data_IF_236122571156
#
_entry.id   IF_236122571156
#
_cell.length_a   1.000
_cell.length_b   1.000
_cell.length_c   1.000
_cell.angle_alpha   90.00
_cell.angle_beta   90.00
_cell.angle_gamma   90.00
#
_symmetry.space_group_name_H-M   'P 1'
#
loop_
_entity.id
_entity.type
_entity.pdbx_description
1 polymer ?
#
# COMPACT_ATOMS: atom_id res chain seq x y z
N UNK A 1 -80.66 -61.66 8.43
CA UNK A 1 -79.55 -62.31 8.44
C UNK A 1 -78.42 -61.05 7.44
N UNK A 2 -77.83 -59.59 7.81
CA UNK A 2 -77.02 -59.56 9.20
C UNK A 2 -76.62 -58.09 8.94
N UNK A 3 -76.69 -57.17 9.79
CA UNK A 3 -76.20 -56.66 10.78
C UNK A 3 -75.62 -54.84 9.73
N UNK A 4 -76.36 -53.98 9.69
CA UNK A 4 -76.77 -53.07 10.42
C UNK A 4 -75.37 -52.44 11.04
N UNK A 5 -75.29 -50.79 10.71
CA UNK A 5 -75.06 -49.48 11.81
C UNK A 5 -72.88 -49.49 11.71
N UNK A 6 -72.65 -48.14 11.94
CA UNK A 6 -72.54 -47.16 12.79
C UNK A 6 -71.64 -46.10 12.24
N UNK A 7 -72.48 -44.85 12.34
CA UNK A 7 -71.84 -43.23 12.68
C UNK A 7 -70.45 -43.31 13.33
N UNK A 8 -69.48 -41.89 12.53
CA UNK A 8 -68.54 -41.28 13.23
C UNK A 8 -69.15 -40.84 14.78
N UNK A 9 -68.04 -40.11 15.60
CA UNK A 9 -67.30 -39.36 15.63
C UNK A 9 -66.07 -38.51 16.19
N UNK A 10 -65.76 -37.40 15.42
CA UNK A 10 -64.51 -36.05 16.27
C UNK A 10 -63.60 -36.25 17.09
N UNK A 11 -62.14 -35.53 17.12
CA UNK A 11 -61.29 -35.41 17.99
C UNK A 11 -60.01 -35.23 17.10
N UNK A 12 -59.64 -34.04 16.74
CA UNK A 12 -58.95 -32.89 16.99
C UNK A 12 -57.58 -32.69 17.39
N UNK A 13 -56.74 -31.24 17.16
CA UNK A 13 -55.79 -31.09 17.15
C UNK A 13 -54.49 -31.42 16.06
N UNK A 14 -53.83 -30.46 15.59
CA UNK A 14 -52.22 -29.82 15.41
C UNK A 14 -52.00 -29.72 14.00
N UNK A 15 -51.97 -28.45 14.03
CA UNK A 15 -50.93 -27.10 13.38
C UNK A 15 -50.46 -27.62 11.69
N UNK A 16 -50.74 -26.39 11.25
CA UNK A 16 -50.42 -25.81 10.22
C UNK A 16 -48.76 -25.71 9.80
N UNK A 17 -47.84 -26.69 9.53
CA UNK A 17 -46.74 -26.45 9.33
C UNK A 17 -46.55 -26.31 7.39
N UNK A 18 -46.38 -24.56 7.17
CA UNK A 18 -46.35 -23.97 6.25
C UNK A 18 -44.34 -24.48 6.19
N UNK A 19 -43.97 -25.04 5.45
CA UNK A 19 -42.52 -25.36 5.15
C UNK A 19 -41.96 -24.46 4.26
N UNK A 20 -41.71 -23.08 4.53
CA UNK A 20 -41.16 -22.12 3.95
C UNK A 20 -39.60 -22.53 3.72
N UNK A 21 -39.23 -23.31 2.49
CA UNK A 21 -37.64 -23.94 2.68
C UNK A 21 -37.10 -22.27 2.77
N UNK A 22 -35.74 -22.35 4.07
CA UNK A 22 -35.12 -21.39 4.14
C UNK A 22 -34.21 -21.26 2.54
N UNK A 23 -34.32 -20.37 2.19
CA UNK A 23 -33.46 -20.10 1.03
C UNK A 23 -32.12 -20.04 1.33
N UNK A 24 -31.33 -20.83 0.86
CA UNK A 24 -29.56 -20.92 1.25
C UNK A 24 -29.47 -19.60 0.90
N UNK A 25 -29.48 -18.46 1.52
CA UNK A 25 -28.65 -17.30 1.79
C UNK A 25 -27.33 -17.66 1.36
N UNK A 26 -26.87 -17.69 0.25
CA UNK A 26 -25.19 -17.91 -0.47
C UNK A 26 -24.83 -16.46 0.52
N UNK A 27 -24.07 -16.40 1.10
CA UNK A 27 -23.29 -14.94 1.05
C UNK A 27 -23.29 -14.09 0.25
N UNK A 28 -24.20 -12.81 0.15
CA UNK A 28 -23.94 -11.52 -0.60
C UNK A 28 -22.53 -11.39 -1.05
N UNK A 29 -22.22 -12.12 -2.16
CA UNK A 29 -21.10 -11.65 -2.51
C UNK A 29 -20.98 -9.71 -3.03
N UNK A 30 -20.67 -9.28 -1.80
CA UNK A 30 -20.83 -7.90 -2.25
C UNK A 30 -19.75 -7.63 -3.90
N UNK A 31 -20.28 -8.10 -4.29
CA UNK A 31 -19.65 -7.12 -6.19
C UNK A 31 -19.22 -5.72 -5.66
N UNK A 32 -18.25 -5.12 -5.41
CA UNK A 32 -17.88 -4.36 -5.82
C UNK A 32 -18.18 -3.70 -7.18
N UNK A 33 -18.96 -2.28 -7.25
CA UNK A 33 -19.38 -1.71 -8.47
C UNK A 33 -18.18 -1.92 -9.27
N UNK A 34 -17.87 -2.57 -10.33
CA UNK A 34 -16.71 -2.08 -11.31
C UNK A 34 -16.55 -0.97 -11.29
N UNK A 35 -15.45 -0.87 -11.44
CA UNK A 35 -14.76 0.60 -11.95
C UNK A 35 -14.32 0.68 -13.36
N UNK A 36 -14.08 1.56 -13.98
CA UNK A 36 -13.81 1.12 -15.90
C UNK A 36 -12.19 1.74 -15.60
N UNK A 37 -11.36 2.01 -14.65
CA UNK A 37 -9.59 1.47 -15.01
C UNK A 37 -9.32 0.49 -14.92
N UNK A 38 -7.92 0.66 -15.53
CA UNK A 38 -7.47 -1.08 -15.36
C UNK A 38 -5.70 -0.58 -15.27
N UNK A 39 -4.96 -1.62 -16.06
CA UNK A 39 -3.19 -1.67 -16.00
C UNK A 39 -2.97 -0.06 -16.64
N UNK A 40 -3.67 0.27 -17.87
CA UNK A 40 -3.16 1.61 -18.37
C UNK A 40 -3.19 2.94 -17.32
N UNK A 41 -4.35 2.58 -16.79
CA UNK A 41 -4.46 4.14 -15.50
C UNK A 41 -2.53 3.68 -14.48
N UNK A 42 -2.34 2.52 -13.82
CA UNK A 42 -1.38 2.53 -13.35
C UNK A 42 0.06 3.07 -14.25
N UNK A 43 -0.12 2.54 -15.60
CA UNK A 43 1.00 3.36 -16.63
C UNK A 43 1.02 4.34 -16.63
N UNK A 44 -0.12 5.42 -16.69
CA UNK A 44 -0.30 6.68 -16.53
C UNK A 44 0.34 6.85 -15.39
N UNK A 45 -0.11 6.76 -14.39
CA UNK A 45 0.20 6.96 -12.84
C UNK A 45 2.21 7.11 -12.83
N UNK A 46 2.41 6.20 -13.47
CA UNK A 46 4.22 5.72 -13.44
C UNK A 46 4.62 6.44 -14.31
N UNK A 47 4.27 6.72 -15.73
CA UNK A 47 4.81 7.93 -16.21
C UNK A 47 4.46 8.95 -15.92
N UNK A 48 3.44 9.82 -15.39
CA UNK A 48 3.44 10.69 -14.58
C UNK A 48 4.57 11.20 -13.45
N UNK A 49 5.11 10.18 -12.36
CA UNK A 49 5.87 9.83 -11.72
C UNK A 49 6.98 10.20 -12.72
N UNK A 50 7.61 9.80 -13.61
CA UNK A 50 8.38 9.44 -14.11
C UNK A 50 8.91 10.71 -14.75
N UNK A 51 7.87 11.25 -15.46
CA UNK A 51 7.86 12.55 -15.91
C UNK A 51 7.72 13.76 -15.30
N UNK A 52 7.74 14.03 -14.53
CA UNK A 52 7.65 15.01 -12.83
C UNK A 52 9.13 14.85 -12.64
N UNK A 53 9.12 13.71 -12.12
CA UNK A 53 10.25 13.89 -11.68
C UNK A 53 11.42 14.55 -12.98
N UNK A 54 11.75 13.85 -13.87
CA UNK A 54 12.59 14.81 -15.24
C UNK A 54 12.19 16.05 -15.17
N UNK A 55 11.41 16.35 -15.44
CA UNK A 55 10.77 17.96 -15.26
C UNK A 55 11.63 18.57 -14.08
N UNK A 56 11.20 18.01 -13.21
CA UNK A 56 11.65 19.08 -11.70
C UNK A 56 13.10 18.69 -11.91
N UNK A 57 13.94 17.92 -12.29
CA UNK A 57 15.42 17.43 -12.10
C UNK A 57 15.75 18.69 -13.21
N UNK A 58 14.92 19.06 -14.46
CA UNK A 58 15.47 19.74 -15.67
C UNK A 58 15.09 20.95 -14.93
N UNK A 59 14.14 21.61 -14.07
CA UNK A 59 13.81 22.61 -13.88
C UNK A 59 15.05 22.87 -12.95
N UNK A 60 15.74 22.32 -12.01
CA UNK A 60 16.43 22.55 -10.99
C UNK A 60 18.08 22.88 -11.43
N UNK A 61 17.95 22.18 -12.68
CA UNK A 61 19.01 22.00 -13.22
C UNK A 61 20.46 21.82 -12.77
N UNK A 62 21.75 21.58 -13.26
CA UNK A 62 22.98 20.95 -12.79
C UNK A 62 23.18 21.70 -11.41
N UNK A 63 24.08 21.11 -10.59
CA UNK A 63 24.77 21.58 -9.42
C UNK A 63 25.62 22.57 -9.81
N UNK A 64 25.81 23.62 -9.30
CA UNK A 64 26.84 24.80 -9.75
C UNK A 64 28.43 24.48 -9.17
N UNK A 65 29.22 24.11 -10.00
CA UNK A 65 30.59 23.69 -9.66
C UNK A 65 30.73 22.16 -9.17
N UNK A 66 29.58 21.50 -9.29
CA UNK A 66 29.86 20.07 -8.94
C UNK A 66 29.86 19.64 -7.04
N UNK A 67 29.48 20.43 -6.41
CA UNK A 67 29.26 20.71 -4.88
C UNK A 67 28.37 19.75 -4.82
N UNK A 68 27.79 19.50 -3.14
CA UNK A 68 26.60 18.47 -2.78
C UNK A 68 25.27 19.30 -3.35
N UNK A 69 24.23 18.90 -3.73
CA UNK A 69 22.58 19.03 -4.04
C UNK A 69 22.12 19.96 -2.97
N UNK A 70 21.53 21.67 -2.89
CA UNK A 70 21.03 22.17 -2.41
C UNK A 70 19.93 20.90 -1.09
N UNK A 71 19.35 21.23 -0.23
CA UNK A 71 18.32 20.29 0.66
C UNK A 71 16.97 20.47 0.00
N UNK A 72 16.85 21.89 -0.21
CA UNK A 72 15.68 22.26 -1.19
C UNK A 72 15.36 21.77 -2.94
N UNK A 73 16.62 21.41 -3.04
CA UNK A 73 16.29 20.55 -4.29
C UNK A 73 16.07 19.13 -4.42
N UNK A 74 16.97 18.60 -3.21
CA UNK A 74 16.27 17.41 -2.58
C UNK A 74 14.98 16.88 -2.02
N UNK A 75 14.08 18.43 -1.43
CA UNK A 75 12.57 17.91 -1.12
C UNK A 75 11.84 18.12 -2.27
N UNK A 76 12.28 18.87 -3.16
CA UNK A 76 11.35 18.72 -4.24
C UNK A 76 11.29 17.98 -5.17
N UNK A 77 12.64 17.39 -5.02
CA UNK A 77 12.79 16.38 -6.20
C UNK A 77 12.17 14.92 -5.22
N UNK A 78 11.77 14.67 -4.06
CA UNK A 78 11.64 13.26 -3.56
C UNK A 78 10.19 14.11 -3.18
N UNK A 79 9.37 14.95 -2.78
CA UNK A 79 8.23 15.17 -2.95
C UNK A 79 7.08 15.34 -4.00
N UNK A 80 7.67 15.78 -4.88
CA UNK A 80 6.74 16.49 -5.86
C UNK A 80 6.52 15.39 -6.86
N UNK A 81 7.14 14.95 -7.47
CA UNK A 81 6.55 13.65 -8.47
C UNK A 81 5.62 12.62 -7.88
N UNK A 82 6.14 12.22 -6.81
CA UNK A 82 4.89 11.32 -5.97
C UNK A 82 3.89 11.58 -5.39
N UNK A 83 3.88 13.12 -4.88
CA UNK A 83 2.65 13.76 -4.82
C UNK A 83 1.66 13.65 -6.15
N UNK A 84 2.02 14.21 -7.42
CA UNK A 84 1.49 14.68 -8.22
C UNK A 84 1.40 13.10 -9.29
N UNK A 85 1.82 12.37 -9.00
CA UNK A 85 1.53 11.15 -9.09
C UNK A 85 0.39 10.41 -8.36
N UNK A 86 0.66 10.56 -7.09
CA UNK A 86 -0.76 10.07 -6.59
C UNK A 86 -1.91 11.14 -6.75
N UNK A 87 -1.58 12.62 -6.95
CA UNK A 87 -3.31 13.11 -7.16
C UNK A 87 -3.56 12.94 -8.74
N UNK A 88 -3.11 12.31 -9.74
CA UNK A 88 -3.51 11.70 -10.97
C UNK A 88 -4.07 10.33 -10.58
N UNK A 89 -3.34 9.92 -9.60
CA UNK A 89 -4.02 8.34 -8.90
C UNK A 89 -5.35 7.97 -8.76
N UNK A 90 -5.93 9.61 -7.54
CA UNK A 90 -6.83 9.92 -7.27
C UNK A 90 -7.54 10.27 -8.17
N UNK A 91 -7.08 11.05 -8.75
CA UNK A 91 -8.31 11.73 -9.76
C UNK A 91 -8.74 10.57 -10.89
N UNK A 92 -7.93 9.27 -10.87
CA UNK A 92 -8.52 8.27 -12.24
C UNK A 92 -9.80 7.86 -11.46
N UNK A 93 -9.75 7.59 -10.11
CA UNK A 93 -10.53 6.59 -9.16
C UNK A 93 -11.93 7.60 -9.29
N UNK A 94 -11.72 8.75 -9.06
CA UNK A 94 -13.21 9.89 -9.41
C UNK A 94 -13.64 9.92 -10.76
N UNK A 95 -12.93 10.02 -11.48
CA UNK A 95 -12.94 10.68 -12.71
C UNK A 95 -14.04 8.84 -14.05
N UNK A 96 -13.18 7.89 -13.72
CA UNK A 96 -13.10 6.69 -14.13
C UNK A 96 -13.60 5.63 -13.12
N UNK A 97 -13.67 6.14 -11.56
CA UNK A 97 -14.29 5.17 -11.03
C UNK A 97 -15.31 5.34 -10.08
N UNK A 98 -15.79 4.82 -8.73
CA UNK A 98 -16.62 5.08 -7.76
C UNK A 98 -16.15 5.97 -6.55
N UNK A 99 -14.90 6.99 -7.19
CA UNK A 99 -14.02 7.45 -6.16
C UNK A 99 -13.23 6.56 -4.97
N UNK A 100 -12.18 7.51 -4.57
CA UNK A 100 -10.78 6.79 -3.89
C UNK A 100 -11.09 5.84 -2.73
N UNK A 101 -12.20 6.23 -1.91
CA UNK A 101 -12.48 5.04 -0.71
C UNK A 101 -13.47 3.94 -1.37
N UNK A 102 -14.18 4.24 -2.30
CA UNK A 102 -14.77 2.70 -2.68
C UNK A 102 -13.85 2.12 -3.70
N UNK A 103 -12.66 2.46 -4.27
CA UNK A 103 -11.99 1.48 -5.44
C UNK A 103 -10.86 1.52 -4.40
N UNK A 104 -10.38 2.41 -3.77
CA UNK A 104 -9.20 2.07 -2.86
C UNK A 104 -8.89 0.96 -1.64
N UNK A 105 -10.33 0.64 -1.44
CA UNK A 105 -10.89 -0.13 -0.23
C UNK A 105 -10.19 0.90 1.17
N UNK A 106 -10.20 2.35 1.25
CA UNK A 106 -10.34 2.92 2.30
C UNK A 106 -10.93 2.87 3.17
N UNK A 107 -11.24 2.10 4.64
CA UNK A 107 -11.93 2.49 5.31
C UNK A 107 -11.63 2.52 7.02
N UNK A 108 -11.87 3.25 7.81
CA UNK A 108 -10.74 3.14 9.14
C UNK A 108 -12.16 1.93 9.89
N UNK A 109 -10.78 0.74 10.02
CA UNK A 109 -10.99 0.04 10.99
C UNK A 109 -10.15 -0.20 11.94
N UNK A 110 -10.27 -0.36 13.57
CA UNK A 110 -9.49 -0.43 14.36
C UNK A 110 -8.32 -2.25 14.40
N UNK A 111 -9.03 -3.30 13.38
CA UNK A 111 -8.81 -4.58 13.33
C UNK A 111 -7.73 -4.09 12.16
N UNK A 112 -7.59 -3.58 11.39
CA UNK A 112 -6.74 -3.07 10.49
C UNK A 112 -5.45 -2.29 10.77
N UNK A 113 -5.60 -1.24 11.53
CA UNK A 113 -4.64 -1.01 12.62
C UNK A 113 -3.88 -1.78 13.39
N UNK A 114 -4.39 -2.76 14.06
CA UNK A 114 -3.95 -3.59 15.09
C UNK A 114 -3.20 -4.33 13.88
N UNK A 115 -3.63 -5.19 12.76
CA UNK A 115 -2.72 -6.12 11.95
C UNK A 115 -1.55 -5.61 11.46
N UNK A 116 -1.97 -4.02 10.48
CA UNK A 116 -0.57 -3.42 10.24
C UNK A 116 -0.04 -3.08 11.03
N UNK A 117 -0.22 -2.25 12.32
CA UNK A 117 0.98 -2.55 13.62
C UNK A 117 1.71 -3.95 13.68
N UNK A 118 0.93 -4.73 13.67
CA UNK A 118 1.38 -6.36 13.92
C UNK A 118 2.80 -6.77 12.68
N UNK A 119 1.99 -6.32 11.57
CA UNK A 119 3.18 -6.83 9.99
C UNK A 119 4.19 -5.62 10.31
N UNK A 120 3.69 -4.23 10.45
CA UNK A 120 4.49 -2.83 10.87
C UNK A 120 5.83 -3.85 11.49
N UNK A 121 5.73 -4.28 13.03
CA UNK A 121 6.49 -5.16 13.75
C UNK A 121 7.69 -5.79 13.00
N UNK A 122 6.90 -6.88 12.15
CA UNK A 122 7.53 -8.25 11.66
C UNK A 122 8.36 -7.70 10.62
N UNK A 123 7.73 -6.16 9.37
CA UNK A 123 8.83 -5.90 9.26
C UNK A 123 9.66 -4.73 9.47
N UNK A 124 9.55 -4.15 10.45
CA UNK A 124 10.78 -3.42 11.54
C UNK A 124 12.04 -4.56 11.55
N UNK A 125 11.63 -5.95 12.01
CA UNK A 125 12.44 -6.68 12.26
C UNK A 125 13.22 -7.23 10.93
N UNK A 126 12.44 -7.54 10.21
CA UNK A 126 12.99 -7.52 8.53
C UNK A 126 13.82 -6.67 7.45
N UNK A 127 13.57 -5.44 8.25
CA UNK A 127 14.53 -4.41 7.76
C UNK A 127 15.88 -4.09 8.54
N UNK A 128 15.41 -4.51 9.79
CA UNK A 128 16.82 -4.16 10.93
C UNK A 128 17.99 -5.21 10.31
N UNK A 129 17.34 -6.64 10.40
CA UNK A 129 17.77 -7.72 9.98
C UNK A 129 18.51 -8.19 8.41
N UNK A 130 17.24 -7.46 7.49
CA UNK A 130 17.91 -7.20 6.39
C UNK A 130 19.04 -6.09 5.91
N UNK A 131 19.31 -4.83 6.58
CA UNK A 131 19.71 -3.66 6.37
C UNK A 131 21.33 -4.53 7.32
N UNK A 132 21.42 -5.12 8.04
CA UNK A 132 22.60 -5.97 9.01
C UNK A 132 22.82 -6.71 8.02
N UNK A 133 22.25 -7.67 7.44
CA UNK A 133 22.95 -9.18 6.15
C UNK A 133 23.52 -7.87 5.21
N UNK A 134 22.81 -7.04 4.84
CA UNK A 134 22.84 -6.74 3.55
C UNK A 134 24.17 -5.66 3.72
N UNK A 135 24.48 -4.96 4.33
CA UNK A 135 25.82 -4.60 4.87
C UNK A 135 27.02 -5.13 5.05
N UNK A 136 26.42 -6.46 5.66
CA UNK A 136 27.78 -7.25 5.94
C UNK A 136 27.97 -8.13 4.69
N UNK A 137 27.28 -8.25 3.38
CA UNK A 137 27.36 -8.30 2.11
C UNK A 137 28.03 -7.90 0.73
N UNK A 138 27.54 -6.45 1.17
CA UNK A 138 27.76 -5.17 0.04
C UNK A 138 28.84 -4.41 0.65
N UNK A 139 29.48 -4.19 1.89
CA UNK A 139 29.90 -2.98 2.41
C UNK A 139 29.54 -2.06 2.91
N UNK A 140 29.68 -1.16 3.92
CA UNK A 140 29.30 0.46 4.69
C UNK A 140 28.81 1.08 3.33
N UNK A 141 29.87 1.26 2.57
CA UNK A 141 29.57 2.04 1.56
C UNK A 141 28.50 2.04 0.35
N UNK A 142 28.31 0.97 0.28
CA UNK A 142 27.14 0.58 -0.76
C UNK A 142 25.68 0.09 -0.13
N UNK A 143 25.41 0.36 1.38
CA UNK A 143 24.68 -0.21 2.20
C UNK A 143 23.86 1.12 2.51
N UNK A 144 24.26 2.41 2.13
CA UNK A 144 23.44 3.78 2.29
C UNK A 144 22.06 3.97 1.17
N UNK A 145 21.32 4.64 1.96
CA UNK A 145 20.15 5.33 0.78
C UNK A 145 21.15 6.37 0.50
N UNK A 146 20.03 6.77 -1.21
CA UNK A 146 20.87 7.81 -1.71
C UNK A 146 20.33 9.20 -0.84
N UNK A 147 19.05 9.32 -0.15
CA UNK A 147 18.48 10.06 0.86
C UNK A 147 19.62 10.53 2.26
N UNK A 148 19.56 9.13 2.65
CA UNK A 148 20.67 9.10 4.29
C UNK A 148 22.21 9.67 3.85
N UNK A 149 22.69 9.13 2.46
CA UNK A 149 23.96 9.98 2.35
C UNK A 149 24.24 11.28 2.28
N UNK A 150 22.47 12.38 1.50
CA UNK A 150 22.48 13.52 1.21
C UNK A 150 22.60 13.94 2.64
N UNK A 151 21.70 13.26 3.15
CA UNK A 151 21.67 13.76 5.09
C UNK A 151 23.41 13.78 5.96
N UNK A 152 23.88 12.86 5.52
CA UNK A 152 25.10 12.65 6.35
C UNK A 152 26.21 14.20 5.85
N UNK A 153 25.85 14.50 4.54
CA UNK A 153 26.68 15.07 4.26
C UNK A 153 26.37 16.70 4.24
N UNK A 154 25.49 16.70 4.43
CA UNK A 154 24.79 18.62 4.93
C UNK A 154 23.86 18.79 6.27
N UNK A 155 24.37 19.87 6.81
CA UNK A 155 23.73 20.07 7.88
C UNK A 155 22.25 20.98 7.50
N UNK A 156 20.97 20.25 7.49
CA UNK A 156 19.70 21.10 7.52
C UNK A 156 19.17 21.60 8.41
N UNK A 157 18.49 22.85 7.78
CA UNK A 157 17.26 23.69 9.08
C UNK A 157 16.45 22.82 9.29
N UNK A 158 16.35 23.14 10.75
CA UNK A 158 15.22 22.40 11.85
C UNK A 158 13.80 22.21 10.59
N UNK A 159 13.27 22.89 9.83
CA UNK A 159 12.26 23.56 9.24
C UNK A 159 12.39 21.87 8.07
N UNK A 160 12.99 21.70 7.03
CA UNK A 160 14.43 20.99 6.48
C UNK A 160 13.85 19.78 6.71
N UNK A 161 14.65 19.47 7.84
CA UNK A 161 14.42 18.39 8.39
C UNK A 161 12.93 17.59 8.92
N UNK A 162 12.37 18.54 9.69
CA UNK A 162 11.39 17.96 10.28
C UNK A 162 10.44 17.75 8.98
N UNK A 163 10.39 18.47 7.85
CA UNK A 163 10.00 18.49 6.57
C UNK A 163 10.00 16.79 5.89
N UNK A 164 11.60 16.30 5.56
CA UNK A 164 11.91 15.32 5.35
C UNK A 164 11.28 14.00 5.91
N UNK A 165 11.36 14.43 7.39
CA UNK A 165 10.84 13.48 8.20
C UNK A 165 9.37 12.98 8.35
N UNK A 166 8.70 14.01 7.97
CA UNK A 166 6.88 14.14 7.88
C UNK A 166 6.79 13.29 6.70
N UNK A 167 7.40 13.68 5.27
CA UNK A 167 7.26 12.99 4.50
C UNK A 167 8.10 11.71 4.30
N UNK A 168 8.72 11.28 4.51
CA UNK A 168 9.54 9.63 4.46
C UNK A 168 8.73 9.18 5.77
N UNK A 169 8.43 9.77 6.93
CA UNK A 169 7.36 8.46 7.39
C UNK A 169 5.98 8.64 7.17
N UNK A 170 5.31 9.69 6.50
CA UNK A 170 3.95 10.06 6.71
C UNK A 170 3.78 9.97 5.16
N UNK A 171 3.72 10.80 4.74
CA UNK A 171 3.00 11.39 3.34
C UNK A 171 3.46 10.24 2.27
N UNK A 172 5.27 10.20 2.09
CA UNK A 172 5.32 9.09 1.11
C UNK A 172 4.61 7.59 1.01
N UNK A 173 4.95 7.10 2.52
CA UNK A 173 4.20 5.61 2.54
C UNK A 173 2.75 5.69 1.87
N UNK A 174 1.46 6.58 2.34
CA UNK A 174 0.42 7.16 1.99
C UNK A 174 0.21 7.17 0.92
N UNK A 175 1.06 7.90 0.23
CA UNK A 175 1.13 8.03 -1.73
C UNK A 175 1.68 6.85 -2.04
N UNK A 176 2.58 5.88 -1.84
CA UNK A 176 3.18 5.14 -2.50
C UNK A 176 1.95 3.51 -2.36
N UNK A 177 1.43 3.80 -0.49
CA UNK A 177 0.28 2.75 -1.22
C UNK A 177 -0.85 2.78 -2.21
N UNK A 178 -0.98 4.26 -1.82
CA UNK A 178 -2.25 4.09 -2.98
C UNK A 178 -1.94 4.07 -4.45
N UNK A 179 -0.64 4.18 -5.14
CA UNK A 179 -0.15 4.40 -6.03
C UNK A 179 -0.27 2.66 -6.43
N UNK A 180 0.32 1.71 -5.61
CA UNK A 180 1.18 0.34 -5.08
C UNK A 180 -0.24 -0.91 -4.69
N UNK A 181 -0.46 -0.69 -3.59
CA UNK A 181 -1.24 -1.23 -3.12
C UNK A 181 -2.71 -0.87 -3.37
N UNK A 182 -3.11 0.16 -3.79
CA UNK A 182 -4.11 0.87 -4.32
C UNK A 182 -4.15 0.65 -6.10
N UNK A 183 -3.96 1.46 -6.79
CA UNK A 183 -4.50 1.02 -8.32
C UNK A 183 -3.25 0.48 -8.88
N UNK A 184 -2.30 -0.35 -8.48
CA UNK A 184 -1.82 -1.27 -9.23
C UNK A 184 -2.30 -2.36 -8.68
N UNK A 185 -2.32 -2.51 -7.56
CA UNK A 185 -3.19 -4.11 -7.17
C UNK A 185 -4.52 -4.38 -7.74
N UNK A 186 -5.54 -3.21 -7.61
CA UNK A 186 -6.73 -3.02 -8.26
C UNK A 186 -6.80 -2.98 -9.41
N UNK A 187 -5.78 -2.80 -10.42
CA UNK A 187 -5.42 -3.22 -12.07
C UNK A 187 -5.19 -4.48 -12.22
N UNK A 188 -4.40 -5.40 -11.86
CA UNK A 188 -3.96 -6.52 -11.42
C UNK A 188 -5.35 -6.94 -11.15
N UNK A 189 -6.10 -7.30 -9.90
CA UNK A 189 -6.88 -7.82 -9.72
C UNK A 189 -8.24 -8.36 -10.80
N UNK A 190 -8.17 -6.87 -11.88
CA UNK A 190 -9.17 -6.90 -13.16
C UNK A 190 -8.43 -7.93 -14.28
N UNK A 191 -7.15 -8.77 -14.35
CA UNK A 191 -6.62 -9.25 -15.42
C UNK A 191 -7.38 -11.08 -14.50
N UNK A 192 -6.88 -11.61 -16.32
CA UNK A 192 -8.10 -13.18 -15.84
C UNK A 192 -6.82 -13.93 -14.97
N UNK A 193 -7.15 -14.21 -14.00
CA UNK A 193 -6.48 -15.37 -12.76
C UNK A 193 -7.24 -16.23 -12.97
N UNK A 194 -8.11 -16.93 -12.80
CA UNK A 194 -8.98 -18.08 -13.03
C UNK A 194 -9.50 -17.87 -12.22
N UNK A 195 -9.40 -17.57 -10.41
CA UNK A 195 -9.64 -16.66 -9.72
C UNK A 195 -9.85 -15.76 -8.73
N UNK A 196 -10.45 -15.52 -7.80
CA UNK A 196 -10.59 -14.36 -6.96
C UNK A 196 -9.06 -14.28 -5.84
N UNK A 197 -9.31 -15.47 -5.92
CA UNK A 197 -7.97 -15.99 -4.65
C UNK A 197 -6.74 -15.64 -5.55
N UNK A 198 -6.50 -16.05 -6.62
CA UNK A 198 -5.38 -16.02 -7.32
C UNK A 198 -4.96 -14.44 -7.98
N UNK A 199 -5.95 -14.04 -8.15
CA UNK A 199 -5.91 -12.39 -8.69
C UNK A 199 -5.56 -11.39 -7.44
N UNK A 200 -6.01 -11.88 -6.57
CA UNK A 200 -5.43 -11.55 -4.65
C UNK A 200 -3.55 -11.49 -4.66
N UNK A 201 -3.22 -12.78 -5.28
CA UNK A 201 -2.27 -13.44 -4.89
C UNK A 201 -1.12 -12.78 -5.94
N UNK A 202 -1.56 -12.50 -6.73
CA UNK A 202 -0.95 -12.00 -8.16
C UNK A 202 -0.87 -10.08 -8.17
N UNK A 203 -1.86 -9.56 -7.49
CA UNK A 203 -1.70 -8.19 -7.08
C UNK A 203 -0.94 -8.55 -6.23
N UNK A 204 -1.09 -9.37 -4.90
CA UNK A 204 0.21 -9.20 -3.97
C UNK A 204 1.76 -8.52 -4.79
N UNK A 205 2.11 -10.48 -4.97
CA UNK A 205 3.08 -10.10 -5.89
C UNK A 205 3.47 -9.24 -6.82
N UNK A 206 2.85 -9.03 -7.85
CA UNK A 206 3.26 -7.91 -8.76
C UNK A 206 3.18 -6.42 -8.40
N UNK A 207 2.37 -5.92 -7.54
CA UNK A 207 2.52 -4.35 -6.48
C UNK A 207 3.90 -4.44 -5.84
N UNK A 208 4.25 -5.64 -5.28
CA UNK A 208 5.44 -5.81 -4.48
C UNK A 208 6.15 -5.94 -5.25
N UNK A 209 6.66 -6.20 -6.31
CA UNK A 209 7.66 -6.50 -7.30
C UNK A 209 7.98 -5.14 -8.08
N UNK A 210 6.84 -4.14 -7.91
CA UNK A 210 7.04 -3.22 -9.15
C UNK A 210 7.02 -2.02 -7.79
N UNK A 211 6.47 -2.22 -6.73
CA UNK A 211 7.00 -1.16 -5.53
C UNK A 211 8.82 -1.21 -5.45
N UNK A 212 9.23 -2.37 -5.56
CA UNK A 212 10.45 -2.57 -5.05
C UNK A 212 11.37 -2.27 -6.03
N UNK A 213 11.17 -2.55 -7.62
CA UNK A 213 12.03 -1.89 -8.78
C UNK A 213 11.46 -0.68 -9.22
N UNK A 214 10.32 0.15 -8.82
CA UNK A 214 10.13 1.54 -8.81
C UNK A 214 11.36 2.26 -8.03
N UNK A 215 12.06 2.07 -7.43
CA UNK A 215 13.07 2.94 -6.79
C UNK A 215 14.40 3.05 -7.32
N UNK A 216 15.12 2.09 -8.48
CA UNK A 216 15.66 1.99 -9.20
C UNK A 216 16.99 2.05 -8.95
N UNK A 217 16.71 1.06 -8.00
CA UNK A 217 18.33 1.05 -6.94
C UNK A 217 18.21 -0.19 -7.19
N UNK A 218 19.37 -1.02 -8.14
CA UNK A 218 19.22 -2.49 -8.29
C UNK A 218 19.37 -3.48 -7.22
N UNK A 219 21.13 -2.58 -5.90
CA UNK A 219 21.52 -3.31 -4.92
C UNK A 219 20.11 -3.01 -3.89
N UNK A 220 19.37 -2.10 -3.41
CA UNK A 220 19.07 -2.35 -2.68
C UNK A 220 17.35 -2.93 -3.08
N UNK A 221 16.78 -2.72 -3.99
CA UNK A 221 15.68 -3.54 -4.73
C UNK A 221 15.51 -5.05 -4.21
N UNK A 222 16.58 -5.66 -3.81
CA UNK A 222 17.03 -6.67 -3.21
C UNK A 222 16.09 -6.92 -1.53
N UNK A 223 16.88 -5.85 -0.70
CA UNK A 223 16.14 -5.61 0.42
C UNK A 223 14.52 -4.75 0.54
N UNK A 224 14.08 -4.30 -0.43
CA UNK A 224 12.80 -3.45 -0.83
C UNK A 224 11.94 -4.59 -0.31
N UNK A 225 12.17 -5.75 -1.65
CA UNK A 225 11.33 -6.79 -1.91
C UNK A 225 11.12 -7.15 -0.48
N UNK A 226 12.15 -7.95 0.49
CA UNK A 226 11.79 -8.37 2.06
C UNK A 226 11.03 -7.33 2.35
N UNK A 227 10.96 -6.02 3.02
CA UNK A 227 10.92 -5.28 3.30
C UNK A 227 9.31 -5.18 3.17
N UNK A 228 8.83 -5.16 1.79
CA UNK A 228 7.45 -4.95 1.36
C UNK A 228 7.20 -5.62 1.48
N UNK A 229 6.59 -7.49 1.30
CA UNK A 229 6.21 -8.19 1.95
C UNK A 229 5.10 -8.08 2.85
N UNK A 230 6.01 -8.01 4.49
CA UNK A 230 5.01 -7.56 5.96
C UNK A 230 3.86 -6.99 5.11
N UNK A 231 3.89 -5.51 4.44
CA UNK A 231 3.21 -4.37 3.95
C UNK A 231 2.29 -4.89 2.95
N UNK A 232 2.74 -5.74 1.81
CA UNK A 232 1.44 -6.52 1.09
C UNK A 232 0.88 -7.47 1.39
N UNK A 233 1.09 -8.24 2.47
CA UNK A 233 0.49 -8.61 3.28
C UNK A 233 -0.19 -8.48 4.37
N UNK A 234 -0.38 -7.32 4.56
CA UNK A 234 -1.18 -6.55 5.30
C UNK A 234 -2.46 -5.96 4.24
N UNK A 235 -2.09 -5.48 3.33
CA UNK A 235 -3.23 -5.51 1.95
C UNK A 235 -3.95 -6.92 1.66
N UNK A 236 -2.69 -7.62 1.86
CA UNK A 236 -3.71 -9.12 1.02
C UNK A 236 -4.57 -9.48 2.46
N UNK A 237 -4.34 -9.89 3.58
CA UNK A 237 -5.21 -10.22 4.23
C UNK A 237 -6.33 -9.43 5.06
N UNK A 238 -6.28 -8.09 5.00
CA UNK A 238 -7.34 -6.82 5.40
C UNK A 238 -8.18 -6.95 4.06
N UNK A 239 -7.70 -7.09 2.79
CA UNK A 239 -7.95 -6.65 1.62
C UNK A 239 -8.50 -5.23 1.59
N UNK A 240 -8.17 -4.15 2.75
CA UNK A 240 -7.99 -2.94 2.85
C UNK A 240 -6.92 -2.17 2.92
N UNK A 241 -6.51 -0.90 2.71
CA UNK A 241 -5.75 -0.42 2.37
C UNK A 241 -5.25 0.78 3.81
N UNK A 242 -6.04 0.72 4.72
CA UNK A 242 -5.29 0.97 5.72
C UNK A 242 -4.19 0.47 6.42
N UNK A 243 -4.44 -0.85 6.72
CA UNK A 243 -3.26 -1.91 7.43
C UNK A 243 -2.37 -1.77 6.68
N UNK A 244 -2.26 -1.95 5.10
CA UNK A 244 -0.94 -1.72 4.59
C UNK A 244 -0.37 -0.18 4.63
N UNK A 245 -0.93 0.73 4.60
CA UNK A 245 -0.73 2.35 5.18
C UNK A 245 0.62 2.00 6.68
N UNK A 246 -0.69 1.72 7.36
CA UNK A 246 0.29 1.57 8.71
C UNK A 246 1.34 0.72 8.90
N UNK A 247 1.53 -0.80 8.28
CA UNK A 247 2.65 -0.85 8.31
C UNK A 247 3.72 -0.59 7.72
N UNK A 248 3.42 -0.09 6.65
CA UNK A 248 4.81 1.08 5.63
C UNK A 248 5.07 2.27 6.59
N UNK A 249 4.09 2.74 7.17
CA UNK A 249 4.74 4.03 8.23
C UNK A 249 5.18 3.15 9.32
N UNK A 250 4.94 2.30 10.14
CA UNK A 250 5.70 1.74 11.04
C UNK A 250 7.24 1.26 10.35
N UNK A 251 7.49 0.89 9.20
CA UNK A 251 9.05 0.34 8.73
C UNK A 251 9.51 1.29 8.36
N UNK A 252 9.03 2.45 8.11
CA UNK A 252 9.40 3.67 7.64
C UNK A 252 9.82 4.80 9.03
N UNK A 253 9.35 4.69 10.14
CA UNK A 253 8.98 5.33 11.36
C UNK A 253 10.83 5.43 12.28
N UNK A 254 11.39 4.64 12.36
CA UNK A 254 12.68 4.72 12.58
C UNK A 254 13.92 5.09 11.54
N UNK A 255 13.59 4.68 10.39
CA UNK A 255 14.90 5.45 9.43
C UNK A 255 14.71 6.95 9.13
N UNK A 256 12.63 7.37 9.23
CA UNK A 256 13.23 8.74 9.05
C UNK A 256 13.43 9.33 10.51
N UNK A 257 13.31 8.69 11.77
CA UNK A 257 13.19 9.20 12.82
C UNK A 257 15.17 9.24 12.97
N UNK A 258 15.70 8.21 12.44
CA UNK A 258 17.38 8.90 12.55
C UNK A 258 17.84 9.77 12.20
N UNK A 259 16.90 9.69 10.02
CA UNK A 259 17.45 10.59 9.69
C UNK A 259 17.31 12.30 10.02
N UNK A 260 16.35 12.37 10.81
CA UNK A 260 15.77 13.44 11.84
C UNK A 260 16.48 13.96 12.64
N UNK A 261 17.26 13.38 13.37
CA UNK A 261 18.13 13.36 14.27
C UNK A 261 19.66 13.38 14.23
N UNK A 262 20.15 12.87 13.23
CA UNK A 262 21.54 13.11 12.63
C UNK A 262 21.24 14.38 11.97
N UNK A 263 20.11 14.59 11.02
CA UNK A 263 20.25 16.34 10.27
C UNK A 263 19.95 17.08 11.62
N UNK A 264 19.88 16.90 12.83
CA UNK A 264 19.59 17.91 14.20
C UNK A 264 21.38 18.07 14.76
N UNK A 265 22.09 17.20 14.10
CA UNK A 265 23.01 17.04 15.14
C UNK A 265 23.41 16.62 16.73
N UNK A 266 21.86 15.26 16.72
CA UNK A 266 21.71 15.27 17.67
C UNK A 266 22.26 13.46 17.99
N UNK A 267 22.84 13.11 16.97
CA UNK A 267 23.43 11.63 16.84
C UNK A 267 24.27 11.27 15.53
N UNK A 268 25.40 10.52 15.85
CA UNK A 268 26.43 11.06 14.85
C UNK A 268 26.42 9.13 14.42
#
# INVERSE_FOLDING_TARGET
MTSAQSSEPAGDLGASGSGTDPAAQAPEVVRHAAHRWGFGAFLLVEAVLLASAAFVSAVLGPVPGGGPLPVRDVLIGTITPTVIATAVALLITRVRGNGPLADLRLSWRWDDVRLGLRLGLIGLVCTTVGAVVWTQLVGDENASSAIAALVEDQPMSVSAAVTMFLYLWLLGPICEEIIYRGVCWGAVERLSWGSEKWARIAAFLLSTAVFAASHLEPLRTTLLLVIAVPIGLARLFTGRLLGSIVAHQMNNFLPALAILLTALGVVS
#
